data_IF_621732080273
#
_entry.id   IF_621732080273
#
_cell.length_a   1.000
_cell.length_b   1.000
_cell.length_c   1.000
_cell.angle_alpha   90.00
_cell.angle_beta   90.00
_cell.angle_gamma   90.00
#
_symmetry.space_group_name_H-M   'P 1'
#
loop_
_entity.id
_entity.type
_entity.pdbx_description
1 polymer ?
#
# COMPACT_ATOMS: atom_id res chain seq x y z
N UNK A 1 -17.48 -8.27 17.81
CA UNK A 1 -17.14 -6.74 17.98
C UNK A 1 -14.99 -6.99 17.92
N UNK A 2 -14.44 -7.80 18.92
CA UNK A 2 -12.90 -7.76 19.42
C UNK A 2 -12.36 -8.06 17.37
N UNK A 3 -12.89 -8.70 16.77
CA UNK A 3 -12.04 -9.54 15.89
C UNK A 3 -12.07 -7.68 14.73
N UNK A 4 -12.96 -7.12 14.74
CA UNK A 4 -13.13 -6.04 13.80
C UNK A 4 -11.68 -5.08 14.61
N UNK A 5 -12.22 -4.47 15.73
CA UNK A 5 -11.14 -3.68 16.93
C UNK A 5 -9.88 -3.77 16.48
N UNK A 6 -8.97 -5.53 15.71
CA UNK A 6 -8.30 -6.00 15.96
C UNK A 6 -7.31 -5.54 14.69
N UNK A 7 -8.68 -5.09 13.61
CA UNK A 7 -7.82 -5.26 12.57
C UNK A 7 -7.96 -3.59 11.96
N UNK A 8 -9.36 -2.83 12.24
CA UNK A 8 -9.31 -1.24 12.73
C UNK A 8 -7.87 -0.68 13.11
N UNK A 9 -7.53 -1.06 14.62
CA UNK A 9 -6.00 -0.94 15.35
C UNK A 9 -5.31 -1.46 14.25
N UNK A 10 -4.84 -2.43 13.63
CA UNK A 10 -4.20 -2.05 12.66
C UNK A 10 -3.66 -0.95 12.13
N UNK A 11 -5.09 -0.82 11.01
CA UNK A 11 -4.48 0.57 10.45
C UNK A 11 -4.38 1.31 10.73
N UNK A 12 -4.96 2.07 11.79
CA UNK A 12 -4.72 2.90 12.78
C UNK A 12 -3.44 3.09 13.03
N UNK A 13 -2.58 1.85 13.73
CA UNK A 13 -1.24 1.87 13.92
C UNK A 13 -0.18 2.21 12.80
N UNK A 14 -0.52 1.80 11.93
CA UNK A 14 0.17 1.75 10.78
C UNK A 14 0.28 3.22 9.95
N UNK A 15 -1.24 3.99 10.49
CA UNK A 15 -1.19 5.75 10.46
C UNK A 15 -0.64 6.21 10.76
N UNK A 16 -0.43 6.34 12.62
CA UNK A 16 0.47 6.94 13.53
C UNK A 16 1.82 6.51 13.33
N UNK A 17 2.15 5.20 12.65
CA UNK A 17 3.90 5.10 13.13
C UNK A 17 4.26 5.48 11.14
N UNK A 18 3.30 5.47 10.62
CA UNK A 18 3.89 6.59 9.29
C UNK A 18 3.87 7.98 9.41
N UNK A 19 3.48 8.84 9.98
CA UNK A 19 2.88 10.12 10.99
C UNK A 19 4.33 9.98 11.62
N UNK A 20 4.47 9.64 12.94
CA UNK A 20 5.88 9.43 13.25
C UNK A 20 7.26 9.13 12.71
N UNK A 21 7.31 8.43 11.20
CA UNK A 21 8.02 7.88 10.56
C UNK A 21 8.73 9.15 9.92
N UNK A 22 7.58 10.25 9.66
CA UNK A 22 7.33 11.19 8.38
C UNK A 22 8.48 12.78 8.90
N UNK A 23 7.96 12.62 10.41
CA UNK A 23 8.76 13.53 11.54
C UNK A 23 9.85 13.32 12.03
N UNK A 24 10.12 11.91 12.31
CA UNK A 24 10.85 11.99 13.67
C UNK A 24 12.00 10.71 12.92
N UNK A 25 11.89 10.02 11.89
CA UNK A 25 12.67 8.97 11.39
C UNK A 25 12.75 7.70 12.25
N UNK A 26 11.76 7.61 12.84
CA UNK A 26 11.19 5.81 13.81
C UNK A 26 11.19 5.09 12.36
N UNK A 27 12.38 4.82 11.72
CA UNK A 27 12.78 3.27 11.15
C UNK A 27 12.81 2.32 12.11
N UNK A 28 12.92 1.95 13.14
CA UNK A 28 12.92 0.79 14.17
C UNK A 28 11.58 0.20 14.11
N UNK A 29 10.28 1.72 14.69
CA UNK A 29 8.98 1.07 14.58
C UNK A 29 7.96 0.48 13.88
N UNK A 30 8.73 1.24 12.54
CA UNK A 30 8.00 0.89 11.39
C UNK A 30 8.77 -0.63 10.99
N UNK A 31 9.40 -1.31 11.20
CA UNK A 31 10.00 -2.44 10.87
C UNK A 31 9.61 -3.14 11.77
N UNK A 32 9.28 -2.67 13.50
CA UNK A 32 8.90 -4.02 14.28
C UNK A 32 6.97 -4.00 13.70
N UNK A 33 6.34 -3.30 12.85
CA UNK A 33 4.82 -3.66 12.47
C UNK A 33 4.96 -4.19 10.92
N UNK A 34 5.77 -3.74 10.17
CA UNK A 34 6.04 -4.80 9.13
C UNK A 34 6.25 -5.69 9.54
N UNK A 35 7.06 -6.36 10.56
CA UNK A 35 7.56 -7.74 10.67
C UNK A 35 6.22 -8.45 11.33
N UNK A 36 5.76 -7.49 12.29
CA UNK A 36 4.01 -7.94 12.74
C UNK A 36 3.01 -8.33 11.77
N UNK A 37 3.02 -7.41 11.01
CA UNK A 37 1.96 -8.36 9.98
C UNK A 37 2.72 -9.50 9.08
N UNK A 38 3.62 -9.50 8.49
CA UNK A 38 4.54 -10.60 8.26
C UNK A 38 4.65 -11.59 9.46
N UNK A 39 4.15 -12.27 10.58
CA UNK A 39 4.48 -13.02 10.77
C UNK A 39 2.64 -13.27 11.57
N UNK A 40 1.89 -12.26 11.37
CA UNK A 40 0.20 -12.50 11.19
C UNK A 40 0.02 -13.04 9.98
N UNK A 41 0.56 -12.56 9.03
CA UNK A 41 0.48 -13.36 7.52
C UNK A 41 0.80 -14.79 7.21
N UNK A 42 2.18 -14.98 8.33
CA UNK A 42 2.27 -16.11 7.85
C UNK A 42 1.00 -17.57 8.80
N UNK A 43 0.36 -17.03 10.11
CA UNK A 43 -0.60 -17.63 10.89
C UNK A 43 -1.93 -17.21 10.18
N UNK A 44 -2.29 -16.43 9.42
CA UNK A 44 -3.54 -15.95 9.19
C UNK A 44 -3.14 -15.34 7.74
N UNK A 45 -2.93 -15.77 6.74
CA UNK A 45 -3.14 -15.01 5.84
C UNK A 45 -4.24 -14.18 5.41
N UNK A 46 -5.59 -14.60 5.20
CA UNK A 46 -7.02 -13.90 4.91
C UNK A 46 -7.08 -12.81 6.04
N UNK A 47 -6.58 -12.71 7.17
CA UNK A 47 -6.74 -11.61 7.99
C UNK A 47 -5.52 -10.60 7.38
N UNK A 48 -4.78 -10.86 7.38
CA UNK A 48 -3.39 -10.26 6.77
C UNK A 48 -3.90 -9.41 5.71
N UNK A 49 -4.24 -9.93 4.56
CA UNK A 49 -4.87 -9.37 3.76
C UNK A 49 -6.21 -8.69 3.85
N UNK A 50 -7.30 -8.88 4.46
CA UNK A 50 -8.13 -7.31 4.74
C UNK A 50 -7.50 -6.78 5.25
N UNK A 51 -6.49 -6.77 6.62
CA UNK A 51 -5.92 -5.90 6.69
C UNK A 51 -4.80 -4.38 5.46
N UNK A 52 -4.62 -5.09 5.02
CA UNK A 52 -3.67 -4.88 3.67
C UNK A 52 -5.06 -3.68 3.30
N UNK A 53 -6.26 -4.38 2.70
CA UNK A 53 -7.56 -3.72 1.89
C UNK A 53 -7.73 -2.70 2.74
N UNK A 54 -8.02 -2.87 4.35
CA UNK A 54 -8.26 -1.60 4.55
C UNK A 54 -7.41 -0.50 4.69
N UNK A 55 -6.03 -1.22 4.62
CA UNK A 55 -4.68 -0.08 4.80
C UNK A 55 -4.76 1.03 3.12
N UNK A 56 -5.79 0.23 2.10
CA UNK A 56 -5.33 0.42 0.78
C UNK A 56 -5.42 2.07 0.62
N UNK A 57 -6.17 2.40 0.96
CA UNK A 57 -6.65 4.29 0.68
C UNK A 57 -5.51 5.03 1.51
N UNK A 58 -4.63 4.35 2.28
CA UNK A 58 -3.98 5.15 3.12
C UNK A 58 -2.76 5.05 3.41
N UNK A 59 -2.19 5.21 1.94
CA UNK A 59 -0.80 5.24 1.50
C UNK A 59 0.10 5.64 1.67
N UNK A 60 0.62 5.29 3.18
CA UNK A 60 1.87 6.37 3.70
C UNK A 60 3.53 5.82 2.58
N UNK A 61 3.89 7.39 2.47
CA UNK A 61 5.24 6.77 1.68
C UNK A 61 6.02 7.00 2.94
N UNK A 62 7.09 5.66 2.87
CA UNK A 62 8.55 5.80 3.43
C UNK A 62 9.54 6.43 2.26
N UNK A 63 10.55 7.69 3.40
CA UNK A 63 11.08 8.12 2.97
C UNK A 63 12.41 7.71 3.07
N UNK A 64 13.15 6.68 2.21
CA UNK A 64 14.13 5.76 2.51
C UNK A 64 15.44 6.29 1.83
N UNK A 65 15.12 7.18 1.48
CA UNK A 65 16.57 8.25 1.21
C UNK A 65 15.93 9.44 0.06
N UNK A 66 16.96 10.77 0.51
CA UNK A 66 16.71 11.51 -0.51
C UNK A 66 16.39 11.48 -1.86
N UNK A 67 14.81 11.88 -2.12
CA UNK A 67 14.52 11.31 -4.03
C UNK A 67 13.88 10.25 -3.96
N UNK A 68 13.88 9.14 -3.09
CA UNK A 68 12.75 7.61 -2.68
C UNK A 68 11.94 7.36 -1.63
N UNK A 69 10.86 8.00 -2.62
CA UNK A 69 9.77 8.35 -1.61
C UNK A 69 8.95 6.90 -2.21
N UNK A 70 9.20 5.49 -1.36
CA UNK A 70 8.30 4.16 -1.05
C UNK A 70 7.06 3.94 -0.95
N UNK A 71 5.96 3.68 -1.27
CA UNK A 71 4.74 3.61 -1.32
C UNK A 71 5.06 2.12 0.38
N UNK A 72 4.48 2.89 1.24
CA UNK A 72 4.33 1.33 2.28
C UNK A 72 3.58 0.38 2.08
N UNK A 73 2.44 0.64 1.24
CA UNK A 73 1.68 -0.49 0.51
C UNK A 73 2.40 -1.47 -0.27
N UNK A 74 3.19 -1.18 -0.71
CA UNK A 74 4.19 -1.91 -2.00
C UNK A 74 4.74 -2.69 -1.26
N UNK A 75 6.18 -2.65 -0.44
CA UNK A 75 6.38 -3.58 0.59
C UNK A 75 5.35 -3.84 1.70
N UNK A 76 4.59 -3.80 1.85
CA UNK A 76 3.55 -4.76 2.37
C UNK A 76 2.85 -5.91 1.52
N UNK A 77 2.32 -5.31 0.48
CA UNK A 77 1.95 -6.37 -0.34
C UNK A 77 3.41 -7.35 -0.62
N UNK A 78 4.40 -7.09 -1.12
CA UNK A 78 5.54 -8.04 -1.00
C UNK A 78 5.70 -9.09 0.07
N UNK A 79 5.59 -8.24 1.02
CA UNK A 79 6.01 -9.03 2.57
C UNK A 79 4.91 -10.45 2.88
N UNK A 80 3.43 -9.93 2.53
CA UNK A 80 2.61 -10.79 2.81
C UNK A 80 2.34 -11.53 1.47
N UNK A 81 2.69 -11.43 0.23
CA UNK A 81 3.07 -12.12 -0.68
C UNK A 81 4.09 -13.78 -0.36
N UNK A 82 5.03 -13.01 0.04
CA UNK A 82 6.10 -14.05 0.51
C UNK A 82 5.47 -14.57 2.34
N UNK A 83 5.50 -14.04 2.57
CA UNK A 83 4.81 -14.80 4.10
C UNK A 83 3.69 -15.95 3.38
N UNK A 84 2.42 -15.26 2.38
CA UNK A 84 1.81 -16.74 2.24
C UNK A 84 2.31 -17.59 1.08
N UNK A 85 3.10 -17.37 -0.10
CA UNK A 85 4.23 -18.55 0.03
C UNK A 85 4.87 -19.43 0.55
N UNK A 86 5.43 -18.87 1.73
CA UNK A 86 5.72 -19.74 2.84
C UNK A 86 4.68 -20.69 3.29
N UNK A 87 3.83 -19.91 3.71
CA UNK A 87 2.86 -20.70 4.53
C UNK A 87 1.81 -21.91 3.45
N UNK A 88 1.90 -21.41 2.08
CA UNK A 88 1.92 -22.27 1.26
C UNK A 88 2.70 -23.82 1.11
N UNK A 89 3.81 -23.23 0.89
CA UNK A 89 4.82 -24.14 1.05
C UNK A 89 5.14 -25.07 1.94
N UNK A 90 4.79 -24.63 3.63
CA UNK A 90 4.32 -25.54 4.85
C UNK A 90 3.17 -26.21 4.62
N UNK A 91 2.69 -26.09 4.19
CA UNK A 91 1.27 -26.85 4.50
C UNK A 91 1.19 -28.12 3.57
N UNK A 92 1.15 -28.94 4.03
CA UNK A 92 1.21 -30.91 3.54
C UNK A 92 0.12 -31.06 2.40
N UNK A 93 0.38 -30.69 0.91
CA UNK A 93 -0.70 -30.66 0.25
C UNK A 93 -1.23 -29.34 -0.15
N UNK A 94 -0.62 -28.32 -0.59
CA UNK A 94 -0.24 -26.80 -1.17
C UNK A 94 -0.61 -26.91 -3.07
N UNK A 95 -1.73 -26.66 -3.52
CA UNK A 95 -1.74 -27.02 -4.96
C UNK A 95 -1.12 -25.76 -5.52
N UNK A 96 0.10 -25.45 -5.35
CA UNK A 96 0.73 -24.27 -6.00
C UNK A 96 0.58 -24.54 -7.30
N UNK A 97 -0.03 -25.78 -8.14
CA UNK A 97 -0.40 -25.85 -9.54
C UNK A 97 -1.55 -24.74 -9.85
N UNK A 98 -2.66 -24.35 -9.01
CA UNK A 98 -3.72 -23.59 -9.59
C UNK A 98 -3.10 -22.04 -9.07
N UNK A 99 -2.09 -21.65 -9.22
CA UNK A 99 -1.86 -20.51 -9.29
C UNK A 99 -1.25 -20.01 -10.93
N UNK A 100 -0.93 -21.03 -11.56
CA UNK A 100 -0.46 -20.61 -12.99
C UNK A 100 -1.67 -20.71 -13.85
N UNK A 101 -2.74 -20.17 -13.52
CA UNK A 101 -3.56 -19.88 -14.54
C UNK A 101 -3.28 -18.97 -15.75
N UNK A 102 -4.11 -18.80 -17.05
CA UNK A 102 -3.65 -18.00 -17.76
C UNK A 102 -3.49 -16.51 -17.34
N UNK A 103 -3.99 -15.82 -16.83
CA UNK A 103 -3.39 -14.54 -16.47
C UNK A 103 -2.28 -14.56 -15.52
N UNK A 104 -1.20 -15.40 -14.63
CA UNK A 104 -0.13 -15.58 -15.05
C UNK A 104 0.75 -15.26 -15.81
N UNK A 105 0.89 -16.16 -16.50
CA UNK A 105 1.00 -15.23 -18.05
C UNK A 105 0.84 -14.02 -18.66
N UNK A 106 -0.15 -13.35 -18.55
CA UNK A 106 -0.76 -11.76 -19.07
C UNK A 106 0.25 -11.02 -18.31
N UNK A 107 0.79 -11.60 -16.54
CA UNK A 107 1.35 -10.16 -15.75
C UNK A 107 2.88 -10.69 -16.01
N UNK A 108 3.54 -11.89 -16.15
CA UNK A 108 4.47 -11.85 -16.40
C UNK A 108 5.14 -11.68 -18.21
N UNK A 109 4.35 -11.75 -19.06
CA UNK A 109 4.51 -11.28 -20.45
C UNK A 109 4.57 -9.95 -20.34
N UNK A 110 3.58 -8.72 -19.49
CA UNK A 110 3.53 -7.64 -19.55
C UNK A 110 4.71 -7.12 -18.91
N UNK A 111 5.48 -8.17 -17.05
CA UNK A 111 6.67 -7.15 -17.14
C UNK A 111 7.84 -7.58 -17.67
N UNK A 112 7.89 -9.04 -18.84
CA UNK A 112 9.08 -9.03 -19.66
C UNK A 112 9.00 -8.01 -20.58
N UNK A 113 7.76 -7.71 -21.05
CA UNK A 113 7.73 -6.20 -22.22
C UNK A 113 8.37 -5.48 -21.71
N UNK A 114 7.77 -4.79 -20.74
CA UNK A 114 8.52 -3.72 -19.61
C UNK A 114 9.49 -3.61 -19.72
N UNK A 115 10.48 -4.63 -19.91
CA UNK A 115 11.95 -4.97 -19.19
C UNK A 115 12.44 -4.81 -20.95
N UNK A 116 11.94 -5.17 -22.09
CA UNK A 116 11.94 -4.64 -23.40
C UNK A 116 12.54 -3.67 -23.53
N UNK A 117 11.09 -2.82 -23.16
CA UNK A 117 11.02 -1.19 -23.31
C UNK A 117 12.48 -0.62 -22.80
N UNK A 118 13.12 -1.32 -21.73
CA UNK A 118 13.90 -0.61 -21.21
C UNK A 118 15.37 0.11 -22.58
N UNK A 119 15.36 -0.83 -23.48
CA UNK A 119 16.42 -0.73 -24.46
C UNK A 119 16.31 0.19 -25.28
N UNK A 120 15.16 0.65 -25.08
CA UNK A 120 14.42 2.26 -25.61
C UNK A 120 14.24 3.10 -24.95
N UNK A 121 14.65 2.88 -23.83
CA UNK A 121 14.52 4.47 -22.84
C UNK A 121 15.22 5.44 -23.00
N UNK A 122 14.85 6.46 -23.23
CA UNK A 122 15.63 7.84 -22.56
C UNK A 122 16.27 7.93 -21.58
N UNK A 123 15.14 7.42 -20.36
CA UNK A 123 15.45 7.41 -18.75
C UNK A 123 16.26 5.98 -18.25
N UNK A 124 16.79 5.66 -18.08
CA UNK A 124 17.17 4.61 -17.73
C UNK A 124 16.01 3.59 -16.26
N UNK A 125 16.80 5.23 -15.64
CA UNK A 125 16.59 5.51 -14.20
C UNK A 125 14.50 5.09 -13.91
N UNK A 126 14.13 6.08 -14.57
CA UNK A 126 12.08 5.81 -14.94
C UNK A 126 12.05 4.73 -15.62
N UNK A 127 12.33 4.25 -16.32
CA UNK A 127 11.85 3.09 -16.49
C UNK A 127 12.00 1.29 -15.74
N UNK A 128 13.54 1.70 -14.88
CA UNK A 128 13.42 1.12 -13.93
C UNK A 128 12.62 0.94 -12.83
N UNK A 129 12.39 2.21 -12.44
CA UNK A 129 11.43 2.67 -11.10
C UNK A 129 9.81 2.24 -11.82
N UNK A 130 9.65 2.23 -12.82
CA UNK A 130 8.45 1.66 -13.73
C UNK A 130 7.64 0.17 -13.37
N UNK A 131 8.99 -0.55 -14.02
CA UNK A 131 8.88 -1.76 -13.65
C UNK A 131 8.58 -2.66 -12.40
N UNK A 132 9.32 -1.65 -11.39
CA UNK A 132 9.81 -1.90 -9.70
C UNK A 132 8.22 -1.92 -9.27
N UNK A 133 7.65 -0.73 -9.84
CA UNK A 133 6.09 -0.18 -9.25
C UNK A 133 5.56 -1.81 -9.77
N UNK A 134 5.13 -1.90 -10.87
CA UNK A 134 4.52 -3.08 -11.60
C UNK A 134 5.13 -4.54 -10.47
N UNK A 135 5.97 -4.70 -10.80
CA UNK A 135 6.62 -5.86 -10.14
C UNK A 135 6.20 -6.21 -8.33
N UNK A 136 5.67 -4.78 -7.78
CA UNK A 136 5.68 -4.54 -6.24
C UNK A 136 4.08 -4.76 -6.23
N UNK A 137 3.39 -4.80 -7.16
CA UNK A 137 1.84 -4.67 -7.01
C UNK A 137 1.39 -5.93 -7.68
N UNK A 138 1.97 -6.41 -8.59
CA UNK A 138 0.87 -7.79 -9.25
C UNK A 138 1.07 -8.81 -8.34
N UNK A 139 1.74 -8.90 -7.34
CA UNK A 139 1.42 -10.07 -6.06
C UNK A 139 0.43 -10.18 -5.51
N UNK A 140 -0.33 -9.11 -5.16
CA UNK A 140 -1.58 -8.62 -4.90
C UNK A 140 -2.30 -9.71 -5.56
N UNK A 141 -2.63 -9.41 -6.78
CA UNK A 141 -2.92 -10.50 -7.85
C UNK A 141 -3.42 -11.82 -7.05
N UNK A 142 -1.80 -12.27 -6.90
CA UNK A 142 -2.66 -14.03 -6.55
C UNK A 142 -2.98 -14.32 -4.84
N UNK A 143 -2.75 -12.64 -4.17
CA UNK A 143 -3.25 -13.02 -2.77
C UNK A 143 -4.61 -12.74 -2.72
N UNK A 144 -5.35 -11.66 -3.90
CA UNK A 144 -6.68 -11.85 -3.65
C UNK A 144 -7.32 -12.89 -4.64
N UNK A 145 -6.87 -13.67 -5.95
CA UNK A 145 -6.68 -14.19 -6.10
C UNK A 145 -7.49 -15.86 -5.60
N UNK A 146 -6.51 -16.22 -4.12
CA UNK A 146 -6.47 -16.77 -3.81
C UNK A 146 -7.56 -17.14 -2.24
N UNK A 147 -8.05 -15.05 -1.94
CA UNK A 147 -9.33 -15.46 -1.00
C UNK A 147 -10.48 -15.22 -1.47
N UNK A 148 -10.52 -15.31 -3.25
CA UNK A 148 -11.78 -15.29 -3.83
C UNK A 148 -12.57 -16.28 -4.66
N UNK A 149 -12.13 -17.32 -3.70
CA UNK A 149 -12.93 -18.58 -3.65
C UNK A 149 -14.25 -19.04 -3.65
N UNK A 150 -14.36 -18.27 -2.51
CA UNK A 150 -15.96 -18.00 -1.48
C UNK A 150 -16.54 -16.88 -1.63
N UNK A 151 -17.89 -16.43 -2.14
CA UNK A 151 -18.54 -15.26 -2.29
C UNK A 151 -18.71 -14.63 -0.96
N UNK A 152 -18.73 -15.48 0.56
CA UNK A 152 -18.61 -14.40 1.25
C UNK A 152 -17.41 -13.76 1.57
N UNK A 153 -16.25 -14.44 0.97
CA UNK A 153 -14.62 -13.61 1.51
C UNK A 153 -14.51 -12.61 0.25
N UNK A 154 -14.98 -12.52 -0.59
CA UNK A 154 -15.28 -11.54 -1.27
C UNK A 154 -16.48 -10.30 -1.05
N UNK A 155 -17.44 -10.61 -0.38
CA UNK A 155 -17.85 -9.86 0.75
C UNK A 155 -17.28 -9.21 1.97
N UNK A 156 -16.64 -9.74 2.33
CA UNK A 156 -15.45 -8.90 3.11
C UNK A 156 -14.87 -8.20 2.53
N UNK A 157 -14.17 -8.71 1.65
CA UNK A 157 -12.93 -8.01 0.75
C UNK A 157 -13.66 -6.35 0.46
N UNK A 158 -14.84 -6.72 -0.19
CA UNK A 158 -15.22 -5.14 -0.37
C UNK A 158 -15.69 -4.56 0.38
N UNK A 159 -16.90 -5.17 1.63
CA UNK A 159 -16.92 -4.31 3.07
C UNK A 159 -15.91 -3.82 3.72
N UNK A 160 -14.74 -4.23 3.62
CA UNK A 160 -13.82 -3.34 4.47
C UNK A 160 -12.56 -2.32 3.34
N UNK A 161 -12.59 -2.93 2.05
CA UNK A 161 -12.55 -1.33 1.36
C UNK A 161 -13.19 -0.45 1.31
N UNK A 162 -14.57 -0.82 1.14
CA UNK A 162 -15.37 0.49 2.13
C UNK A 162 -15.73 0.73 2.88
N UNK A 163 -14.92 0.34 3.60
CA UNK A 163 -14.80 0.82 5.08
C UNK A 163 -13.64 2.07 5.33
N UNK A 164 -12.38 1.19 4.68
CA UNK A 164 -11.29 2.38 4.07
C UNK A 164 -11.30 3.55 3.31
N UNK A 165 -12.27 3.38 2.55
CA UNK A 165 -12.20 4.09 1.75
C UNK A 165 -13.69 5.31 2.21
N UNK A 166 -14.49 5.41 3.06
CA UNK A 166 -15.23 6.23 4.00
C UNK A 166 -14.62 6.78 4.99
N UNK A 167 -13.86 6.01 5.92
CA UNK A 167 -13.13 6.94 6.39
C UNK A 167 -12.20 7.95 5.61
N UNK A 168 -11.04 7.76 4.56
CA UNK A 168 -10.69 8.63 4.09
C UNK A 168 -11.83 9.76 3.39
N UNK A 169 -12.81 9.44 3.02
CA UNK A 169 -13.72 10.13 2.12
C UNK A 169 -14.09 11.29 3.46
N UNK A 170 -14.35 11.14 4.53
CA UNK A 170 -14.71 12.07 5.36
C UNK A 170 -13.52 13.02 5.70
N UNK A 171 -12.03 12.41 5.91
CA UNK A 171 -10.81 13.11 5.95
C UNK A 171 -10.86 14.15 4.82
N UNK A 172 -11.29 13.54 3.52
CA UNK A 172 -11.26 14.57 2.17
C UNK A 172 -12.75 15.67 2.52
N UNK A 173 -13.57 15.29 3.51
CA UNK A 173 -14.97 16.03 3.49
C UNK A 173 -14.55 17.34 4.34
N UNK A 174 -13.69 16.79 5.35
CA UNK A 174 -13.21 18.03 6.35
C UNK A 174 -12.22 19.01 5.57
N UNK A 175 -11.30 18.26 4.82
CA UNK A 175 -10.48 19.30 4.34
C UNK A 175 -10.75 20.03 3.46
N UNK A 176 -11.74 19.73 2.67
CA UNK A 176 -12.62 20.64 2.00
C UNK A 176 -13.70 21.67 2.35
N UNK A 177 -14.08 21.22 3.91
CA UNK A 177 -14.95 21.99 4.15
C UNK A 177 -13.62 22.87 4.86
N UNK A 178 -12.52 22.75 5.42
CA UNK A 178 -11.94 23.69 6.51
C UNK A 178 -11.64 25.22 5.24
N UNK A 179 -11.61 24.66 4.58
CA UNK A 179 -10.87 25.88 3.09
C UNK A 179 -11.98 27.49 3.31
N UNK A 180 -13.21 26.85 3.63
CA UNK A 180 -14.49 27.95 3.61
C UNK A 180 -13.86 28.87 5.00
N UNK A 181 -13.68 27.90 6.09
CA UNK A 181 -13.35 28.61 7.36
C UNK A 181 -12.09 29.42 7.40
N UNK A 182 -10.88 28.56 7.25
CA UNK A 182 -9.39 29.13 7.70
C UNK A 182 -8.99 29.88 6.36
N UNK A 183 -9.42 29.84 5.18
CA UNK A 183 -9.34 30.11 3.26
C UNK A 183 -8.45 29.60 2.90
N UNK A 184 -8.50 29.13 2.01
CA UNK A 184 -8.19 28.31 0.60
C UNK A 184 -6.68 28.37 0.63
N UNK A 185 -5.81 29.57 0.77
CA UNK A 185 -3.83 29.05 1.41
C UNK A 185 -4.02 29.11 2.36
N UNK A 186 -4.17 29.33 3.74
CA UNK A 186 -4.18 28.52 4.91
C UNK A 186 -4.03 27.15 5.39
N UNK A 187 -5.49 26.62 4.82
CA UNK A 187 -5.90 25.53 4.80
C UNK A 187 -4.93 24.85 3.60
N UNK A 188 -4.71 25.03 2.19
CA UNK A 188 -3.78 24.04 1.25
C UNK A 188 -2.10 24.45 2.07
N UNK A 189 -1.79 25.04 2.84
CA UNK A 189 -0.47 25.29 3.17
C UNK A 189 -0.67 24.25 4.54
N UNK A 190 -1.45 24.53 5.21
CA UNK A 190 -1.56 23.24 6.29
C UNK A 190 -1.22 21.88 5.75
N UNK A 191 -2.09 21.27 4.98
CA UNK A 191 -2.16 20.17 3.91
C UNK A 191 -0.77 19.90 3.67
N UNK A 192 -0.41 20.79 2.98
CA UNK A 192 0.69 20.76 2.10
C UNK A 192 1.75 20.54 3.11
N UNK A 193 1.56 21.04 4.16
CA UNK A 193 3.20 21.11 5.24
C UNK A 193 2.91 19.90 5.98
N UNK A 194 1.75 19.43 6.40
CA UNK A 194 1.47 18.62 7.87
C UNK A 194 1.17 17.39 7.13
N UNK A 195 -0.19 17.41 5.82
CA UNK A 195 -0.38 15.89 5.58
C UNK A 195 0.40 15.30 4.27
N UNK A 196 0.65 16.18 3.36
CA UNK A 196 0.89 15.74 2.07
C UNK A 196 2.44 14.86 2.06
N UNK A 197 3.50 15.26 3.15
CA UNK A 197 4.59 14.83 3.36
C UNK A 197 4.30 13.45 3.91
N UNK A 198 3.58 13.13 4.41
CA UNK A 198 2.90 11.98 5.08
C UNK A 198 2.67 10.49 3.52
N UNK A 199 1.66 10.95 2.88
CA UNK A 199 1.46 10.19 2.06
C UNK A 199 2.09 10.07 0.71
N UNK A 200 2.49 11.64 0.32
CA UNK A 200 3.67 11.40 -1.08
C UNK A 200 5.27 11.66 -0.62
N UNK A 201 5.52 11.46 0.37
CA UNK A 201 6.52 11.85 1.30
C UNK A 201 7.29 12.49 0.70
N UNK A 202 8.53 13.34 1.18
CA UNK A 202 9.06 14.95 1.27
C UNK A 202 9.15 15.30 -0.18
N UNK A 203 10.18 14.56 -1.00
CA UNK A 203 10.54 15.10 -2.17
C UNK A 203 9.23 15.00 -3.57
N UNK A 204 8.38 14.04 -3.47
CA UNK A 204 7.83 14.43 -4.38
C UNK A 204 6.62 15.58 -3.53
N UNK A 205 6.28 16.31 -2.26
CA UNK A 205 5.79 17.08 -1.65
C UNK A 205 6.35 18.26 -1.62
N UNK A 206 7.83 18.66 -1.83
CA UNK A 206 8.75 19.49 -1.97
C UNK A 206 8.47 20.17 -3.62
N UNK A 207 8.42 18.85 -4.84
CA UNK A 207 8.50 19.27 -6.09
C UNK A 207 6.59 19.63 -6.33
N UNK A 208 5.59 19.05 -6.02
CA UNK A 208 4.45 19.64 -6.10
C UNK A 208 3.97 20.90 -5.44
N UNK A 209 4.99 21.07 -4.72
CA UNK A 209 5.08 22.54 -3.63
C UNK A 209 5.57 23.80 -4.41
N UNK A 210 6.82 22.95 -5.55
CA UNK A 210 7.55 24.17 -6.12
C UNK A 210 7.09 24.19 -7.64
N UNK A 211 6.28 23.58 -7.94
CA UNK A 211 5.29 23.74 -8.95
C UNK A 211 4.04 23.56 -9.22
N UNK A 212 3.60 24.05 -8.08
CA UNK A 212 1.72 24.21 -7.53
C UNK A 212 0.94 25.11 -8.64
N UNK A 213 -0.09 24.18 -9.42
CA UNK A 213 -0.59 24.77 -10.26
C UNK A 213 -2.09 24.96 -9.95
N UNK A 214 -2.40 24.91 -8.59
CA UNK A 214 -3.45 25.17 -7.73
C UNK A 214 -3.12 26.13 -6.43
#
# INVERSE_FOLDING_TARGET
MFKALLITGFALTFLILGALTTYYSYWPLMAIVFFGVFLLALVSPEKALLGLIIYLPFQVALNIAPGIDLASIRVLILLLFSAWILFLLARKGGKIATIFACHYFVLVTFLFWSAVSLFWALNLEWGLRKIAVFASIFPLYFLVQSATAEKEQVKKIISFLVAGASVVSVIALIQFFSQFFVGLDSSAQFWARNVAPLFYGRSLTDAVMANSSW
#
